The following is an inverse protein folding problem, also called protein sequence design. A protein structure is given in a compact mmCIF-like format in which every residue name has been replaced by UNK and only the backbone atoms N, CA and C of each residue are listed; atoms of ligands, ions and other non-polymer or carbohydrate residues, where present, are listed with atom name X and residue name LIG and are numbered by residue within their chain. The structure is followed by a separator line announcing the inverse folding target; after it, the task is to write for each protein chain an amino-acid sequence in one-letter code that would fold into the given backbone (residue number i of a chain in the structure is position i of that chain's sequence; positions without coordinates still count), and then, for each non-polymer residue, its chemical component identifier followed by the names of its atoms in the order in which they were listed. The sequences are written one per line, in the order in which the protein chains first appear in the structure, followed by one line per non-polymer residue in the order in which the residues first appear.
data_IF_791118840243
#
_entry.id   IF_791118840243
#
_cell.length_a   1.000
_cell.length_b   1.000
_cell.length_c   1.000
_cell.angle_alpha   90.00
_cell.angle_beta   90.00
_cell.angle_gamma   90.00
#
_symmetry.space_group_name_H-M   'P 1'
#
loop_
_entity.id
_entity.type
_entity.pdbx_description
1 polymer ?
#
# COMPACT_ATOMS: atom_id res chain seq x y z
N UNK A 1 7.66 -0.07 21.64
CA UNK A 1 6.78 0.85 21.07
C UNK A 1 6.55 -0.13 19.73
N UNK A 2 5.20 -0.64 20.41
CA UNK A 2 4.84 -2.03 19.89
C UNK A 2 3.63 -1.69 19.04
N UNK A 3 3.12 -0.97 18.84
CA UNK A 3 1.69 -0.27 18.21
C UNK A 3 1.57 0.94 17.76
N UNK A 4 1.14 0.62 16.99
CA UNK A 4 0.50 2.43 15.96
C UNK A 4 -0.94 2.36 16.83
N UNK A 5 -1.09 3.28 17.37
CA UNK A 5 -2.83 3.10 17.60
C UNK A 5 -3.15 2.25 18.75
N UNK A 6 -4.27 1.45 17.92
CA UNK A 6 -4.79 0.28 18.55
C UNK A 6 -4.17 -0.99 17.69
N UNK A 7 -3.21 -0.91 16.46
CA UNK A 7 -2.81 -1.66 16.22
C UNK A 7 -1.35 -2.31 16.08
N UNK A 8 -1.02 -3.81 16.32
CA UNK A 8 -0.32 -4.27 16.26
C UNK A 8 1.07 -3.92 15.23
N UNK A 9 2.32 -3.71 15.60
CA UNK A 9 2.95 -3.46 14.40
C UNK A 9 3.51 -4.61 14.40
N UNK A 10 3.42 -4.91 13.19
CA UNK A 10 3.56 -6.52 12.64
C UNK A 10 5.10 -7.04 12.07
N UNK A 11 6.03 -5.05 11.68
CA UNK A 11 6.99 -5.08 11.33
C UNK A 11 7.52 -4.15 11.80
N UNK A 12 8.39 -4.59 12.90
CA UNK A 12 9.78 -4.10 14.28
C UNK A 12 10.61 -3.50 13.51
N UNK A 13 11.25 -2.34 13.41
CA UNK A 13 11.90 -1.53 13.13
C UNK A 13 13.03 -1.70 11.42
N UNK A 14 11.96 -1.33 10.43
CA UNK A 14 12.97 -1.75 8.93
C UNK A 14 13.62 -0.28 8.84
N UNK A 15 14.97 -0.58 8.91
CA UNK A 15 15.66 0.94 8.73
C UNK A 15 15.94 1.26 7.24
N UNK A 16 14.99 1.98 6.66
CA UNK A 16 15.22 2.88 5.09
C UNK A 16 16.24 3.69 5.17
N UNK A 17 17.08 3.55 3.85
CA UNK A 17 18.29 4.39 3.72
C UNK A 17 17.86 5.21 2.54
N UNK A 18 17.88 6.66 2.55
CA UNK A 18 17.70 7.37 1.14
C UNK A 18 19.36 7.83 1.13
N UNK A 19 19.77 7.36 -0.18
CA UNK A 19 20.99 7.83 -0.12
C UNK A 19 20.83 9.46 -1.34
N UNK A 20 21.98 9.74 -1.48
CA UNK A 20 22.18 10.53 -2.39
C UNK A 20 22.64 9.77 -4.27
N UNK A 21 22.10 9.60 -5.19
CA UNK A 21 22.46 9.36 -6.63
C UNK A 21 23.41 10.69 -7.01
N UNK A 22 25.04 9.66 -7.34
CA UNK A 22 25.95 10.57 -7.29
C UNK A 22 26.18 10.81 -8.75
N UNK A 23 25.16 11.33 -9.82
CA UNK A 23 25.34 12.39 -10.92
C UNK A 23 24.23 12.97 -10.72
N UNK A 24 23.30 13.25 -9.91
CA UNK A 24 22.33 14.37 -9.76
C UNK A 24 23.00 14.79 -8.45
N UNK A 25 23.91 14.43 -7.64
CA UNK A 25 24.64 14.81 -6.62
C UNK A 25 25.40 15.97 -7.19
N UNK A 26 26.18 15.38 -8.51
CA UNK A 26 26.96 16.48 -9.30
C UNK A 26 26.27 18.16 -9.77
N UNK A 27 25.04 17.68 -9.91
CA UNK A 27 23.86 18.91 -10.55
C UNK A 27 23.48 19.63 -9.72
N UNK A 28 23.52 19.14 -8.43
CA UNK A 28 23.09 19.96 -7.50
C UNK A 28 24.36 20.72 -6.87
N UNK A 29 25.38 20.02 -7.06
CA UNK A 29 26.17 21.06 -6.43
C UNK A 29 26.62 22.53 -7.37
N UNK A 30 26.48 22.14 -8.52
CA UNK A 30 26.41 23.24 -9.37
C UNK A 30 25.55 24.52 -9.22
N UNK A 31 23.96 24.30 -9.22
CA UNK A 31 22.91 25.31 -8.62
C UNK A 31 23.01 25.39 -6.60
N UNK A 32 24.20 24.78 -6.07
CA UNK A 32 24.33 25.31 -5.03
C UNK A 32 25.54 26.48 -5.07
N UNK A 33 25.97 26.45 -5.93
CA UNK A 33 27.32 27.15 -6.28
C UNK A 33 26.80 28.38 -6.90
N UNK A 34 25.56 28.42 -7.72
CA UNK A 34 24.91 29.73 -8.36
C UNK A 34 24.03 30.06 -7.37
N UNK A 35 23.10 29.78 -6.35
CA UNK A 35 22.99 30.23 -5.50
C UNK A 35 23.93 30.89 -4.20
N UNK A 36 25.04 30.11 -3.83
CA UNK A 36 26.10 30.74 -3.15
C UNK A 36 26.74 32.14 -4.16
N UNK A 37 26.84 32.43 -5.55
CA UNK A 37 27.08 33.24 -6.23
C UNK A 37 26.43 34.73 -5.89
N UNK A 38 25.00 34.48 -6.29
CA UNK A 38 23.78 35.42 -6.34
C UNK A 38 23.66 36.04 -4.81
N UNK A 39 23.95 35.08 -3.74
CA UNK A 39 23.98 35.56 -2.25
C UNK A 39 24.98 36.34 -1.89
N UNK A 40 26.14 36.39 -2.60
CA UNK A 40 27.68 37.22 -2.52
C UNK A 40 27.13 38.26 -3.17
N UNK A 41 26.68 38.40 -4.37
CA UNK A 41 26.18 39.43 -5.12
C UNK A 41 25.18 40.33 -4.04
N UNK A 42 24.77 39.81 -3.53
CA UNK A 42 23.72 40.37 -2.96
C UNK A 42 24.17 40.91 -1.09
N UNK A 43 25.04 39.86 -0.61
CA UNK A 43 25.58 40.65 0.13
C UNK A 43 26.91 42.12 -0.28
N UNK A 44 27.45 42.06 -1.35
CA UNK A 44 28.26 42.94 -1.21
C UNK A 44 27.49 44.50 -2.46
N UNK A 45 26.07 44.26 -2.38
CA UNK A 45 25.45 45.79 -2.81
C UNK A 45 26.46 46.55 -2.85
N UNK A 46 26.82 46.98 -2.06
CA UNK A 46 27.54 48.86 -2.03
C UNK A 46 28.70 48.52 -2.38
N UNK A 47 29.75 47.37 -2.36
CA UNK A 47 30.62 47.73 -3.18
C UNK A 47 30.69 47.65 -4.63
N UNK A 48 30.06 46.57 -4.89
CA UNK A 48 29.32 46.24 -6.37
C UNK A 48 28.66 47.70 -6.91
N UNK A 49 28.42 48.55 -6.24
CA UNK A 49 27.14 49.57 -7.05
C UNK A 49 26.49 49.25 -7.71
N UNK A 50 25.47 48.34 -7.20
CA UNK A 50 24.21 47.93 -7.57
C UNK A 50 23.07 48.99 -8.08
N UNK A 51 23.19 49.12 -9.23
CA UNK A 51 21.30 50.05 -9.67
C UNK A 51 20.32 49.15 -9.40
N UNK A 52 19.43 49.95 -9.40
CA UNK A 52 17.71 49.81 -8.34
C UNK A 52 17.37 48.21 -9.72
N UNK A 53 17.61 48.27 -10.75
CA UNK A 53 17.69 47.12 -11.65
C UNK A 53 17.73 45.82 -11.61
N UNK A 54 19.72 46.20 -10.91
CA UNK A 54 20.71 44.63 -11.49
C UNK A 54 20.32 44.22 -9.55
N UNK A 55 19.80 45.14 -8.88
CA UNK A 55 19.68 44.30 -7.16
C UNK A 55 18.25 43.72 -7.50
N UNK A 56 16.82 44.40 -8.50
CA UNK A 56 16.06 43.25 -8.34
C UNK A 56 16.25 41.79 -9.32
N UNK A 57 17.16 42.06 -10.52
CA UNK A 57 17.47 41.08 -10.94
C UNK A 57 17.94 39.96 -10.42
N UNK A 58 19.00 40.60 -9.08
CA UNK A 58 19.76 40.07 -8.56
C UNK A 58 19.20 39.12 -7.62
N UNK A 59 17.85 39.96 -6.65
CA UNK A 59 16.66 39.29 -6.04
C UNK A 59 16.27 38.31 -6.70
N UNK A 60 15.52 38.50 -8.05
CA UNK A 60 15.27 37.11 -8.78
C UNK A 60 16.24 36.11 -9.15
N UNK A 61 17.10 36.37 -9.55
CA UNK A 61 17.50 35.27 -9.86
C UNK A 61 18.09 34.23 -8.70
N UNK A 62 18.22 34.88 -7.24
CA UNK A 62 18.45 34.82 -6.12
C UNK A 62 17.30 33.60 -5.40
N UNK A 63 16.06 34.42 -6.09
CA UNK A 63 14.81 33.38 -5.60
C UNK A 63 14.73 32.39 -6.45
N UNK A 64 14.84 32.28 -7.72
CA UNK A 64 14.73 31.35 -8.62
C UNK A 64 15.84 30.17 -8.46
N UNK A 65 17.50 30.49 -8.11
CA UNK A 65 18.19 29.62 -7.98
C UNK A 65 18.36 29.06 -6.52
N UNK A 66 17.66 29.50 -5.43
CA UNK A 66 16.85 28.90 -4.38
C UNK A 66 15.94 27.66 -4.30
N UNK A 67 15.02 28.06 -5.56
CA UNK A 67 14.05 26.99 -5.72
C UNK A 67 14.21 25.87 -6.22
N UNK A 68 15.15 26.18 -7.40
CA UNK A 68 16.40 24.85 -7.73
C UNK A 68 16.63 24.44 -7.19
N UNK A 69 17.57 24.91 -6.21
CA UNK A 69 18.42 23.69 -4.97
C UNK A 69 17.59 22.98 -4.52
N UNK A 70 16.34 23.42 -3.90
CA UNK A 70 15.44 22.82 -2.96
C UNK A 70 14.99 21.58 -3.88
N UNK A 71 14.22 22.02 -5.30
CA UNK A 71 13.97 20.98 -5.87
C UNK A 71 15.04 19.68 -6.16
N UNK A 72 16.16 20.54 -6.70
CA UNK A 72 17.28 19.39 -7.05
C UNK A 72 18.06 18.26 -5.98
N UNK A 73 18.12 19.10 -4.39
CA UNK A 73 17.96 18.49 -3.64
C UNK A 73 17.06 17.53 -2.82
N UNK A 74 16.08 17.65 -3.64
CA UNK A 74 14.83 16.50 -3.54
C UNK A 74 15.20 15.69 -4.96
N UNK A 75 15.46 16.11 -5.68
CA UNK A 75 15.80 15.08 -6.56
C UNK A 75 16.99 13.92 -6.53
N UNK A 76 17.90 14.62 -5.47
CA UNK A 76 19.56 13.67 -5.89
C UNK A 76 19.03 12.89 -4.41
N UNK A 77 18.39 13.15 -3.69
CA UNK A 77 18.03 12.11 -2.39
C UNK A 77 17.05 11.19 -2.96
N UNK A 78 17.17 10.35 -4.19
CA UNK A 78 15.97 9.77 -4.57
C UNK A 78 16.55 8.05 -4.99
N UNK A 79 17.75 7.62 -3.73
CA UNK A 79 17.93 5.88 -3.90
C UNK A 79 17.26 5.58 -2.59
N UNK A 80 16.30 4.95 -2.47
CA UNK A 80 15.83 3.95 -1.31
C UNK A 80 16.89 3.25 -1.60
N UNK A 81 17.06 2.76 -0.02
CA UNK A 81 17.86 1.55 0.25
C UNK A 81 17.39 0.71 1.24
N UNK A 82 16.55 -0.49 1.24
CA UNK A 82 16.32 -1.06 2.38
C UNK A 82 16.87 -2.75 2.60
N UNK A 83 17.12 -3.43 3.23
CA UNK A 83 17.56 -4.70 3.83
C UNK A 83 16.23 -5.27 3.74
N UNK A 84 16.77 -6.33 3.13
CA UNK A 84 15.58 -7.41 2.61
C UNK A 84 16.04 -8.92 3.88
N UNK A 85 15.02 -9.13 4.25
CA UNK A 85 15.41 -10.85 4.88
C UNK A 85 15.55 -11.78 4.01
N UNK A 86 16.41 -12.12 4.08
CA UNK A 86 17.00 -13.31 3.71
C UNK A 86 16.26 -14.73 3.77
N UNK A 87 15.39 -15.37 2.86
CA UNK A 87 14.45 -15.82 2.92
C UNK A 87 15.33 -17.74 3.48
N UNK A 88 16.81 -18.08 3.33
CA UNK A 88 17.77 -18.77 3.72
C UNK A 88 18.48 -18.25 5.02
N UNK A 89 19.47 -19.52 5.77
CA UNK A 89 19.87 -19.49 6.89
C UNK A 89 21.42 -18.39 6.66
N UNK A 90 21.26 -17.90 5.72
CA UNK A 90 22.86 -17.41 5.71
C UNK A 90 22.70 -15.74 5.79
N UNK A 91 23.66 -15.86 6.66
CA UNK A 91 23.28 -14.20 7.14
C UNK A 91 23.98 -13.16 6.80
N UNK A 92 23.97 -12.99 5.17
CA UNK A 92 23.92 -12.13 4.72
C UNK A 92 22.56 -11.71 4.28
N UNK A 93 22.61 -9.75 4.97
CA UNK A 93 21.33 -9.13 4.65
C UNK A 93 21.86 -8.87 3.29
N UNK A 94 20.61 -9.42 2.36
CA UNK A 94 20.53 -8.17 0.82
C UNK A 94 20.05 -7.25 1.15
N UNK A 95 20.53 -6.51 0.38
CA UNK A 95 19.86 -4.87 0.24
C UNK A 95 19.43 -4.82 -1.02
N UNK A 96 18.24 -4.31 -0.85
CA UNK A 96 16.77 -3.90 -1.89
C UNK A 96 16.94 -2.30 -2.57
N UNK A 97 17.79 -2.10 -3.84
CA UNK A 97 17.78 -0.46 -4.07
C UNK A 97 16.91 -0.28 -5.14
N UNK A 98 16.40 0.80 -4.48
CA UNK A 98 15.03 1.16 -5.49
C UNK A 98 15.10 3.01 -5.74
N UNK A 99 14.87 3.31 -7.19
CA UNK A 99 14.23 4.54 -7.33
C UNK A 99 13.33 5.46 -6.97
N UNK A 100 13.17 6.34 -6.19
CA UNK A 100 12.20 7.17 -5.46
C UNK A 100 11.68 9.27 -6.68
N UNK A 101 11.03 8.80 -7.07
CA UNK A 101 10.63 10.55 -8.12
C UNK A 101 10.50 11.31 -6.76
N UNK A 102 11.01 11.94 -6.66
CA UNK A 102 11.22 13.38 -5.59
C UNK A 102 11.37 14.96 -6.20
N UNK A 103 10.02 15.78 -5.73
CA UNK A 103 10.61 17.04 -6.69
C UNK A 103 10.45 18.27 -5.52
N UNK A 104 9.40 17.82 -4.10
CA UNK A 104 8.96 18.46 -3.46
C UNK A 104 9.66 18.52 -1.81
N UNK A 105 10.49 17.84 -1.92
CA UNK A 105 11.00 17.50 -0.60
C UNK A 105 10.58 16.48 0.61
N UNK A 106 9.62 16.20 -0.09
CA UNK A 106 8.43 14.88 0.69
C UNK A 106 9.10 13.39 0.75
N UNK A 107 10.70 13.69 0.38
CA UNK A 107 11.05 11.96 -0.06
C UNK A 107 11.00 10.97 1.09
N UNK A 108 10.90 11.26 2.38
CA UNK A 108 10.62 10.28 3.18
C UNK A 108 9.16 9.93 2.73
N UNK A 109 7.97 10.72 2.45
CA UNK A 109 6.73 10.35 2.67
C UNK A 109 6.93 9.34 1.37
N UNK A 110 7.35 10.16 0.33
CA UNK A 110 7.12 9.05 -1.06
C UNK A 110 8.17 8.12 -0.87
N UNK A 111 9.35 7.48 -0.13
CA UNK A 111 9.97 6.46 -0.33
C UNK A 111 9.32 5.18 1.08
N UNK A 112 8.38 5.77 2.07
CA UNK A 112 7.23 4.96 2.78
C UNK A 112 5.73 4.62 2.10
N UNK A 113 5.30 5.58 1.35
CA UNK A 113 4.29 5.24 0.69
C UNK A 113 4.90 4.23 -0.36
N UNK A 114 6.23 4.32 -0.91
CA UNK A 114 6.95 3.39 -2.62
C UNK A 114 7.00 2.29 -1.62
N UNK A 115 7.54 1.89 -0.62
CA UNK A 115 8.03 0.94 -0.22
C UNK A 115 6.47 0.09 0.34
N UNK A 116 5.96 0.41 1.21
CA UNK A 116 4.25 -0.28 1.86
C UNK A 116 3.39 -0.54 0.34
N UNK A 117 3.80 0.28 -0.82
CA UNK A 117 3.00 -0.04 -2.15
C UNK A 117 3.65 -1.51 -2.82
N UNK A 118 5.05 -1.10 -3.16
CA UNK A 118 5.71 -1.77 -3.41
C UNK A 118 5.66 -3.56 -2.78
N UNK A 119 5.06 -3.67 -1.70
CA UNK A 119 4.75 -5.07 -0.79
C UNK A 119 5.85 -6.01 -0.35
N UNK A 120 7.02 -5.52 0.26
CA UNK A 120 7.94 -6.44 1.15
C UNK A 120 7.08 -6.54 2.62
N UNK A 121 6.09 -6.42 2.55
CA UNK A 121 5.40 -7.07 3.62
C UNK A 121 4.07 -8.17 3.61
N UNK A 122 3.83 -8.54 2.50
CA UNK A 122 3.17 -9.62 2.01
C UNK A 122 3.28 -11.06 2.49
N UNK A 123 4.49 -11.05 2.17
CA UNK A 123 5.30 -12.42 2.72
C UNK A 123 4.77 -13.56 3.88
N UNK A 124 4.04 -12.47 4.90
CA UNK A 124 3.42 -13.77 6.29
C UNK A 124 2.92 -14.77 5.26
N UNK A 125 1.96 -14.55 4.77
CA UNK A 125 0.47 -15.14 4.80
C UNK A 125 0.81 -16.68 3.58
N UNK A 126 1.27 -15.58 2.75
CA UNK A 126 1.86 -16.52 1.35
C UNK A 126 3.37 -17.71 2.01
N UNK A 127 4.45 -16.95 3.31
CA UNK A 127 5.24 -18.02 3.41
C UNK A 127 4.04 -19.08 4.95
N UNK A 128 3.29 -18.15 5.33
CA UNK A 128 2.80 -19.62 6.38
C UNK A 128 1.93 -20.63 5.11
N UNK A 129 1.27 -20.60 4.33
CA UNK A 129 0.62 -21.35 3.57
C UNK A 129 1.48 -21.92 2.37
N UNK A 130 3.02 -22.02 2.33
CA UNK A 130 4.05 -22.68 1.70
C UNK A 130 4.52 -23.40 2.77
N UNK A 131 4.60 -23.63 3.70
CA UNK A 131 5.24 -23.40 4.84
C UNK A 131 4.38 -25.00 5.37
N UNK A 132 2.81 -24.90 5.09
CA UNK A 132 1.79 -25.68 5.49
C UNK A 132 1.75 -27.01 4.33
N UNK A 133 1.67 -26.13 2.96
CA UNK A 133 1.83 -27.03 1.83
C UNK A 133 3.29 -28.17 1.64
N UNK A 134 4.93 -27.06 2.22
CA UNK A 134 6.01 -28.01 2.70
C UNK A 134 6.21 -28.93 3.46
N UNK A 135 5.27 -29.02 4.02
CA UNK A 135 4.59 -29.63 5.83
C UNK A 135 5.85 -29.84 6.53
N UNK A 136 6.20 -28.41 6.43
CA UNK A 136 6.72 -27.72 7.75
C UNK A 136 6.31 -27.75 9.33
N UNK A 137 5.21 -27.01 8.95
CA UNK A 137 4.37 -27.40 10.27
C UNK A 137 2.51 -27.23 10.04
N UNK A 138 2.09 -27.71 10.54
CA UNK A 138 0.52 -27.18 9.96
C UNK A 138 -0.29 -26.35 10.58
N UNK A 139 -1.46 -26.10 10.41
CA UNK A 139 -2.14 -24.95 10.31
C UNK A 139 -3.57 -25.50 11.57
N UNK A 140 -3.75 -24.70 12.36
CA UNK A 140 -5.01 -25.41 13.14
C UNK A 140 -6.18 -23.71 13.21
N UNK A 141 -7.59 -24.45 12.59
CA UNK A 141 -8.64 -23.17 13.53
C UNK A 141 -8.80 -22.93 14.94
N UNK A 142 -8.57 -24.27 15.74
CA UNK A 142 -8.83 -24.30 17.11
C UNK A 142 -8.20 -25.08 18.07
N UNK A 143 -8.28 -24.97 19.43
CA UNK A 143 -7.65 -26.41 20.43
C UNK A 143 -8.25 -26.71 21.56
N UNK A 144 -8.62 -27.94 21.27
CA UNK A 144 -9.34 -28.24 23.05
C UNK A 144 -8.31 -29.27 23.33
N UNK A 145 -7.89 -28.93 25.14
CA UNK A 145 -6.82 -29.47 25.12
C UNK A 145 -5.66 -29.59 24.49
N UNK A 146 -5.55 -31.09 24.59
CA UNK A 146 -4.12 -31.41 24.01
C UNK A 146 -4.36 -31.69 22.08
N UNK A 147 -5.58 -31.98 21.80
CA UNK A 147 -6.14 -31.46 20.44
C UNK A 147 -6.47 -30.51 19.62
N UNK A 148 -5.68 -30.25 18.27
CA UNK A 148 -5.95 -29.25 17.37
C UNK A 148 -7.15 -29.75 16.51
N UNK A 149 -8.44 -29.03 15.98
CA UNK A 149 -9.07 -28.57 15.57
C UNK A 149 -9.02 -28.03 14.14
N UNK A 150 -9.45 -28.67 13.37
CA UNK A 150 -9.03 -27.70 12.00
C UNK A 150 -7.82 -27.68 11.51
N UNK A 151 -7.44 -29.15 11.63
CA UNK A 151 -5.77 -29.25 11.54
C UNK A 151 -5.86 -29.68 9.65
N UNK A 152 -4.60 -27.91 9.21
CA UNK A 152 -4.38 -28.74 7.68
C UNK A 152 -2.85 -28.74 7.26
N UNK A 153 -2.63 -29.69 7.10
CA UNK A 153 -1.09 -30.28 6.75
C UNK A 153 -0.89 -30.75 5.62
N UNK A 154 0.20 -30.21 4.87
CA UNK A 154 0.53 -30.99 3.49
C UNK A 154 -0.39 -29.88 2.38
N UNK A 155 -0.16 -30.14 1.45
CA UNK A 155 -1.21 -29.59 -0.41
C UNK A 155 -2.61 -29.13 0.50
N UNK A 156 -2.52 -28.08 1.25
CA UNK A 156 -4.17 -27.55 1.43
C UNK A 156 -4.46 -26.30 1.49
N UNK A 157 -5.22 -25.80 1.04
CA UNK A 157 -5.53 -24.28 0.74
C UNK A 157 -5.30 -23.76 2.39
N UNK A 158 -5.33 -22.77 2.06
CA UNK A 158 -4.71 -21.84 3.17
C UNK A 158 -5.34 -20.35 3.25
N UNK A 159 -6.21 -20.26 2.89
CA UNK A 159 -6.84 -19.01 2.26
C UNK A 159 -7.57 -18.40 3.39
N UNK A 160 -7.58 -18.76 4.41
CA UNK A 160 -8.05 -18.17 5.56
C UNK A 160 -7.11 -17.75 7.00
N UNK A 161 -6.04 -17.83 6.71
CA UNK A 161 -5.23 -17.53 7.60
C UNK A 161 -5.30 -16.17 8.71
N UNK A 162 -5.50 -16.45 9.87
CA UNK A 162 -6.05 -15.22 10.58
C UNK A 162 -4.83 -15.28 11.75
N UNK A 163 -5.14 -14.38 12.94
CA UNK A 163 -4.31 -14.09 13.76
C UNK A 163 -5.59 -15.22 15.04
N UNK A 164 -6.14 -15.86 14.71
CA UNK A 164 -6.73 -16.70 15.39
C UNK A 164 -6.26 -18.25 15.19
N UNK A 165 -5.44 -18.88 14.13
CA UNK A 165 -4.89 -19.85 14.16
C UNK A 165 -3.81 -20.20 14.75
N UNK A 166 -3.94 -21.65 15.10
CA UNK A 166 -2.87 -22.05 15.73
C UNK A 166 -1.29 -22.45 14.98
N UNK A 167 -0.36 -22.25 14.79
CA UNK A 167 0.99 -22.87 14.39
C UNK A 167 0.96 -24.60 15.17
N UNK A 168 1.26 -25.49 14.55
CA UNK A 168 1.03 -26.75 15.14
C UNK A 168 2.24 -28.11 14.42
N UNK A 169 3.35 -28.13 15.35
CA UNK A 169 4.64 -28.46 14.83
C UNK A 169 4.06 -29.82 14.00
N UNK A 170 4.77 -30.14 12.92
CA UNK A 170 4.64 -31.49 11.85
C UNK A 170 4.38 -32.47 12.30
N UNK A 171 5.31 -32.57 13.65
CA UNK A 171 5.59 -34.16 14.66
C UNK A 171 4.05 -34.33 14.97
N UNK A 172 4.01 -33.33 16.20
CA UNK A 172 2.44 -33.40 16.65
C UNK A 172 1.09 -33.63 15.46
N UNK A 173 0.94 -32.65 14.82
CA UNK A 173 0.16 -32.72 13.35
C UNK A 173 0.18 -34.29 12.85
N UNK A 174 1.19 -34.80 12.39
CA UNK A 174 1.38 -35.91 11.79
C UNK A 174 1.16 -37.35 13.23
N UNK A 175 1.16 -37.17 14.21
CA UNK A 175 1.19 -37.96 14.78
C UNK A 175 -0.32 -38.10 15.48
N UNK A 176 -1.03 -36.97 15.33
CA UNK A 176 -2.64 -36.44 15.31
C UNK A 176 -3.35 -37.19 14.64
N UNK A 177 -2.89 -36.77 13.22
CA UNK A 177 -3.38 -37.45 11.96
C UNK A 177 -3.26 -39.32 12.11
N UNK A 178 -2.10 -39.69 12.58
CA UNK A 178 -1.99 -40.90 12.75
C UNK A 178 -2.96 -42.20 13.47
N UNK A 179 -3.48 -41.10 14.92
CA UNK A 179 -4.23 -41.60 15.79
C UNK A 179 -5.67 -42.24 15.07
N UNK A 180 -6.16 -43.69 15.71
CA UNK A 180 -6.92 -43.75 14.87
C UNK A 180 -8.43 -43.01 15.92
N UNK A 181 -9.83 -42.74 14.56
CA UNK A 181 -10.32 -41.66 15.17
C UNK A 181 -10.80 -42.49 15.94
N UNK A 182 -11.41 -41.79 17.14
CA UNK A 182 -11.98 -42.15 18.55
C UNK A 182 -13.91 -42.62 17.91
N UNK A 183 -14.47 -43.68 18.46
CA UNK A 183 -15.74 -43.62 17.47
C UNK A 183 -16.55 -42.73 18.38
N UNK A 184 -17.57 -41.99 17.48
CA UNK A 184 -18.33 -40.33 17.51
C UNK A 184 -19.23 -41.16 18.26
N UNK A 185 -18.81 -40.52 19.92
CA UNK A 185 -20.31 -40.72 20.27
C UNK A 185 -21.59 -39.94 20.07
N UNK A 186 -22.52 -40.54 19.96
CA UNK A 186 -23.91 -40.01 19.41
C UNK A 186 -24.75 -39.34 19.94
N UNK A 187 -24.55 -38.16 21.19
CA UNK A 187 -24.71 -37.14 22.05
C UNK A 187 -24.81 -35.65 21.41
N UNK A 188 -24.42 -35.18 20.57
CA UNK A 188 -24.94 -33.99 20.33
C UNK A 188 -25.70 -34.16 18.89
N UNK A 189 -27.10 -33.26 19.11
CA UNK A 189 -27.76 -32.56 17.92
C UNK A 189 -26.75 -32.65 16.50
N UNK A 190 -27.21 -33.37 15.66
CA UNK A 190 -26.25 -33.12 14.44
C UNK A 190 -25.54 -31.59 14.08
N UNK A 191 -24.04 -31.27 14.27
CA UNK A 191 -24.18 -30.26 13.81
C UNK A 191 -24.46 -28.99 12.60
N UNK A 192 -25.51 -28.36 12.75
CA UNK A 192 -26.29 -28.40 11.51
C UNK A 192 -25.46 -27.60 9.96
N UNK A 193 -25.90 -28.56 9.08
CA UNK A 193 -25.22 -28.44 8.19
C UNK A 193 -24.55 -27.61 7.69
N UNK A 194 -22.90 -27.67 7.54
CA UNK A 194 -22.31 -26.80 7.30
C UNK A 194 -22.87 -25.88 6.67
N UNK A 195 -22.76 -24.53 7.04
CA UNK A 195 -23.23 -23.19 6.22
C UNK A 195 -23.07 -23.48 5.02
N UNK A 196 -24.20 -23.48 3.96
CA UNK A 196 -23.39 -23.28 2.39
C UNK A 196 -22.42 -22.73 2.18
N UNK A 197 -21.28 -22.62 1.55
CA UNK A 197 -20.58 -21.94 1.70
C UNK A 197 -21.27 -20.62 0.44
N UNK A 198 -20.70 -19.23 1.47
CA UNK A 198 -21.34 -17.91 0.31
C UNK A 198 -21.60 -18.00 -0.75
N UNK A 199 -22.29 -18.03 -1.86
CA UNK A 199 -21.91 -17.56 -3.54
C UNK A 199 -22.08 -16.44 -3.88
N UNK A 200 -22.50 -15.82 -3.30
CA UNK A 200 -22.47 -13.93 -3.48
C UNK A 200 -21.55 -13.47 -2.77
N UNK A 201 -21.21 -12.51 -3.05
CA UNK A 201 -20.19 -11.48 -2.29
C UNK A 201 -21.10 -9.97 -2.64
N UNK A 202 -20.90 -9.04 -1.56
CA UNK A 202 -21.86 -8.10 -1.55
C UNK A 202 -20.83 -6.90 -0.61
N UNK A 203 -20.57 -6.06 -1.16
CA UNK A 203 -19.90 -4.61 -0.66
C UNK A 203 -20.82 -3.81 -0.90
N UNK A 204 -21.07 -2.49 0.38
CA UNK A 204 -21.61 -1.04 -0.25
C UNK A 204 -20.20 -0.23 0.87
N UNK A 205 -19.54 1.19 0.24
CA UNK A 205 -18.71 1.80 0.90
C UNK A 205 -19.14 3.25 0.89
N UNK A 206 -18.82 4.15 1.87
CA UNK A 206 -18.61 5.59 1.64
C UNK A 206 -17.55 6.12 1.07
N UNK A 207 -17.14 7.02 0.06
CA UNK A 207 -16.12 7.74 -0.07
C UNK A 207 -16.76 8.81 0.16
N UNK A 208 -15.01 9.96 0.31
CA UNK A 208 -15.17 11.53 0.47
C UNK A 208 -14.92 12.18 -0.86
N UNK A 209 -16.25 12.73 -1.19
CA UNK A 209 -16.37 13.60 -1.93
C UNK A 209 -15.08 14.84 -3.00
N UNK A 210 -13.64 14.49 -1.58
CA UNK A 210 -12.59 15.42 -2.70
C UNK A 210 -11.75 14.12 -3.14
N UNK A 211 -11.48 13.63 -2.01
CA UNK A 211 -10.17 12.30 -2.63
C UNK A 211 -10.89 10.62 -3.24
N UNK A 212 -12.30 10.49 -3.46
CA UNK A 212 -13.01 9.46 -4.27
C UNK A 212 -12.16 8.94 -5.18
N UNK A 213 -11.48 9.64 -6.10
CA UNK A 213 -10.74 8.83 -7.40
C UNK A 213 -9.81 7.79 -7.39
N UNK A 214 -8.68 7.94 -6.21
CA UNK A 214 -7.91 7.14 -5.64
C UNK A 214 -8.21 6.03 -4.90
N UNK A 215 -9.54 6.49 -4.08
CA UNK A 215 -9.87 5.00 -3.36
C UNK A 215 -10.34 4.12 -3.46
N UNK A 216 -11.80 4.63 -4.07
CA UNK A 216 -12.47 3.76 -5.42
C UNK A 216 -11.53 2.99 -6.29
N UNK A 217 -10.78 3.78 -7.16
CA UNK A 217 -9.68 2.63 -7.71
C UNK A 217 -9.32 1.81 -7.14
N UNK A 218 -8.58 2.06 -5.92
CA UNK A 218 -7.59 1.60 -4.86
C UNK A 218 -8.47 -0.21 -4.12
N UNK A 219 -9.45 0.47 -4.01
CA UNK A 219 -10.88 -0.27 -3.48
C UNK A 219 -11.35 -1.49 -4.43
N UNK A 220 -11.63 -0.76 -5.24
CA UNK A 220 -12.08 -2.10 -6.74
C UNK A 220 -10.60 -2.83 -6.94
N UNK A 221 -9.43 -2.39 -7.05
CA UNK A 221 -8.71 -3.19 -7.98
C UNK A 221 -8.16 -4.36 -6.26
N UNK A 222 -8.00 -3.87 -5.39
CA UNK A 222 -7.70 -5.10 -3.98
C UNK A 222 -8.73 -6.06 -4.19
N UNK A 223 -9.77 -5.61 -4.10
CA UNK A 223 -11.17 -6.77 -3.93
C UNK A 223 -10.89 -7.51 -5.65
N UNK A 224 -11.10 -6.59 -6.41
CA UNK A 224 -11.18 -7.65 -7.96
C UNK A 224 -10.18 -8.62 -7.91
N UNK A 225 -9.11 -8.24 -7.53
CA UNK A 225 -8.11 -8.86 -7.62
C UNK A 225 -8.13 -10.23 -7.23
N UNK A 226 -8.00 -9.90 -5.75
CA UNK A 226 -8.79 -11.17 -5.01
C UNK A 226 -10.20 -12.45 -5.36
N UNK A 227 -11.03 -11.39 -5.92
CA UNK A 227 -12.34 -12.23 -6.05
C UNK A 227 -11.88 -12.99 -7.38
N UNK A 228 -11.52 -12.70 -8.16
CA UNK A 228 -11.03 -12.81 -9.83
C UNK A 228 -10.03 -13.81 -9.83
N UNK A 229 -9.57 -14.17 -8.77
CA UNK A 229 -8.66 -15.76 -8.33
C UNK A 229 -9.43 -16.70 -8.34
N UNK A 230 -10.71 -16.74 -7.99
CA UNK A 230 -11.48 -17.73 -8.15
C UNK A 230 -12.17 -18.36 -9.69
N UNK A 231 -12.08 -19.46 -9.89
CA UNK A 231 -12.34 -19.98 -11.22
C UNK A 231 -14.35 -19.96 -11.16
N UNK A 232 -14.20 -19.26 -12.77
CA UNK A 232 -15.75 -19.14 -12.71
C UNK A 232 -16.12 -18.09 -12.30
N UNK A 233 -15.82 -17.45 -11.32
CA UNK A 233 -16.42 -15.94 -10.81
C UNK A 233 -16.56 -14.72 -11.88
N UNK A 234 -17.95 -14.60 -11.40
CA UNK A 234 -18.57 -13.20 -12.62
C UNK A 234 -18.40 -12.17 -11.78
N UNK A 235 -17.90 -10.95 -12.03
CA UNK A 235 -18.19 -9.92 -11.18
C UNK A 235 -18.37 -8.96 -12.14
N UNK A 236 -19.75 -7.61 -11.23
CA UNK A 236 -20.38 -7.00 -11.60
C UNK A 236 -19.85 -5.66 -10.48
N UNK A 237 -19.13 -4.55 -11.50
CA UNK A 237 -19.29 -3.47 -10.77
C UNK A 237 -20.11 -2.40 -11.19
N UNK A 238 -20.98 -1.89 -10.30
CA UNK A 238 -22.16 -0.68 -10.15
C UNK A 238 -21.47 0.32 -9.44
N UNK A 239 -21.64 1.77 -10.02
CA UNK A 239 -21.52 2.90 -9.15
C UNK A 239 -22.62 3.70 -9.29
N UNK A 240 -22.70 4.39 -8.13
CA UNK A 240 -23.96 5.10 -8.17
C UNK A 240 -23.54 6.64 -7.38
N UNK A 241 -24.37 7.56 -8.44
CA UNK A 241 -23.97 8.89 -7.96
C UNK A 241 -25.35 9.48 -7.45
N UNK A 242 -25.43 10.11 -5.93
CA UNK A 242 -26.75 10.58 -5.59
C UNK A 242 -26.15 11.64 -5.24
N UNK A 243 -26.56 12.96 -5.38
CA UNK A 243 -26.76 14.30 -5.59
C UNK A 243 -28.17 15.33 -5.11
N UNK A 244 -28.14 15.63 -3.57
CA UNK A 244 -28.52 16.51 -3.42
C UNK A 244 -28.59 18.24 -3.64
N UNK A 245 -29.25 18.39 -4.73
CA UNK A 245 -29.19 20.04 -4.65
C UNK A 245 -30.22 21.22 -4.37
N UNK A 246 -30.25 21.39 -2.98
CA UNK A 246 -31.32 22.02 -2.18
C UNK A 246 -32.25 23.36 -3.44
N UNK A 247 -31.73 23.60 -4.18
CA UNK A 247 -32.45 25.12 -4.81
C UNK A 247 -32.64 24.32 -6.61
N UNK A 248 -32.25 22.75 -6.56
CA UNK A 248 -32.67 22.37 -8.16
C UNK A 248 -30.83 22.78 -8.96
N UNK A 249 -31.33 22.16 -9.84
CA UNK A 249 -30.07 21.91 -11.36
C UNK A 249 -30.76 22.72 -12.59
N UNK A 250 -29.72 24.09 -12.64
CA UNK A 250 -30.56 24.79 -13.40
C UNK A 250 -29.85 23.84 -15.04
N UNK A 251 -30.77 24.51 -16.28
CA UNK A 251 -30.86 23.79 -17.92
C UNK A 251 -29.56 23.57 -18.43
N UNK A 252 -28.53 24.64 -17.85
CA UNK A 252 -27.33 24.62 -18.80
C UNK A 252 -26.16 23.36 -17.79
N UNK A 253 -26.32 23.18 -16.47
CA UNK A 253 -25.79 22.11 -16.04
C UNK A 253 -26.58 20.89 -15.86
N UNK A 254 -27.36 20.84 -16.11
CA UNK A 254 -28.44 19.61 -16.45
C UNK A 254 -27.62 19.00 -18.09
N UNK A 255 -27.90 20.32 -19.25
CA UNK A 255 -27.13 19.76 -20.63
C UNK A 255 -25.50 19.28 -20.51
N UNK A 256 -24.75 19.85 -19.53
CA UNK A 256 -23.47 19.33 -19.09
C UNK A 256 -23.34 18.01 -18.71
N UNK A 257 -24.01 18.18 -17.67
CA UNK A 257 -23.86 16.23 -17.15
C UNK A 257 -24.56 15.36 -17.95
N UNK A 258 -25.73 15.55 -18.84
CA UNK A 258 -26.44 14.84 -19.42
C UNK A 258 -25.16 14.61 -20.70
N UNK A 259 -24.31 15.64 -21.13
CA UNK A 259 -23.43 15.44 -22.67
C UNK A 259 -22.85 14.32 -21.62
N UNK A 260 -21.87 14.90 -20.59
CA UNK A 260 -20.69 14.18 -20.07
C UNK A 260 -21.50 12.57 -20.09
N UNK A 261 -22.66 12.20 -19.63
CA UNK A 261 -22.83 11.00 -19.02
C UNK A 261 -22.95 9.96 -20.60
N UNK A 262 -23.34 10.86 -22.05
CA UNK A 262 -23.47 10.18 -23.34
C UNK A 262 -21.86 10.16 -23.91
N UNK A 263 -21.25 10.87 -23.66
CA UNK A 263 -19.89 10.44 -23.92
C UNK A 263 -18.91 9.68 -23.37
N UNK A 264 -19.33 8.70 -22.01
CA UNK A 264 -18.67 8.04 -21.22
C UNK A 264 -19.69 6.49 -21.35
N UNK A 265 -20.97 6.65 -22.40
CA UNK A 265 -21.68 5.42 -22.30
C UNK A 265 -22.62 5.33 -21.37
N UNK A 266 -22.70 6.11 -20.50
CA UNK A 266 -23.90 6.26 -19.20
C UNK A 266 -25.74 6.27 -19.82
N UNK A 267 -26.31 5.30 -20.06
CA UNK A 267 -27.44 5.42 -20.19
C UNK A 267 -28.80 5.55 -18.99
N UNK A 268 -28.18 5.28 -18.20
CA UNK A 268 -28.89 4.98 -17.15
C UNK A 268 -28.98 5.74 -16.05
N UNK A 269 -29.49 7.21 -16.06
CA UNK A 269 -29.28 8.55 -15.42
C UNK A 269 -30.52 9.63 -15.63
N UNK A 270 -30.72 10.06 -14.42
CA UNK A 270 -32.15 11.42 -14.57
C UNK A 270 -31.77 12.16 -13.67
N UNK A 271 -32.55 13.05 -14.03
CA UNK A 271 -32.85 14.42 -12.85
C UNK A 271 -33.90 13.87 -12.23
N UNK A 272 -34.06 14.11 -11.04
CA UNK A 272 -35.67 14.08 -9.84
C UNK A 272 -36.18 15.25 -9.72
#
# INVERSE_FOLDING_TARGET
MDTRGTVPRHWKNMLLFIAADAEKLRILKNHVRDFLAWTAVLDDVRHLNLDVLQLDDARGNLKLTAENVAMKLSQAYGVLIAPEQARDADLTLPLSVTMIDCTTGKNISVASEKFVRDLKLIDVLDAVSKGVAAKKFALAESRDGEKFIGLRFGDVACNDISDENFLVKAEVAKAQLNLPKPPVKPDNPPPPPPPPLPKKFFMSAEFDNTRYGKDIKRCVEEIATLLMTLPAAEMSIRLTIDVTVPDGVDAEMQGIVAGNCRDQNITNFRFE
#
